data_IF_415113828031
#
_entry.id   IF_415113828031
#
_cell.length_a   1.000
_cell.length_b   1.000
_cell.length_c   1.000
_cell.angle_alpha   90.00
_cell.angle_beta   90.00
_cell.angle_gamma   90.00
#
_symmetry.space_group_name_H-M   'P 1'
#
loop_
_entity.id
_entity.type
_entity.pdbx_description
1 polymer ?
#
# COMPACT_ATOMS: atom_id res chain seq x y z
N UNK A 1 -5.58 7.98 -14.17
CA UNK A 1 -5.19 8.95 -12.91
C UNK A 1 -4.97 7.48 -12.13
N UNK A 2 -5.23 6.57 -12.39
CA UNK A 2 -4.37 5.33 -11.41
C UNK A 2 -3.22 4.98 -11.51
N UNK A 3 -2.90 5.06 -12.73
CA UNK A 3 -1.26 4.95 -13.06
C UNK A 3 0.02 5.42 -11.98
N UNK A 4 -0.33 6.40 -11.73
CA UNK A 4 0.35 6.87 -10.97
C UNK A 4 0.50 6.40 -9.07
N UNK A 5 -0.77 6.16 -8.46
CA UNK A 5 -1.03 5.70 -7.71
C UNK A 5 -0.73 4.40 -7.31
N UNK A 6 -0.47 2.92 -8.46
CA UNK A 6 -0.20 1.66 -8.28
C UNK A 6 1.41 2.30 -8.48
N UNK A 7 1.93 3.52 -9.39
CA UNK A 7 3.59 3.40 -9.09
C UNK A 7 4.13 3.63 -7.81
N UNK A 8 3.21 5.12 -7.03
CA UNK A 8 3.42 4.83 -5.89
C UNK A 8 3.89 4.08 -4.57
N UNK A 9 2.42 3.52 -5.19
CA UNK A 9 2.50 1.95 -4.09
C UNK A 9 3.44 1.25 -3.68
N UNK A 10 3.57 0.70 -4.95
CA UNK A 10 4.53 0.07 -5.57
C UNK A 10 6.44 0.05 -4.81
N UNK A 11 6.16 1.60 -4.82
CA UNK A 11 7.74 2.02 -4.46
C UNK A 11 7.24 2.66 -3.03
N UNK A 12 6.53 2.86 -2.93
CA UNK A 12 6.25 2.41 -1.14
C UNK A 12 6.64 0.95 -0.35
N UNK A 13 6.00 -0.23 -1.07
CA UNK A 13 6.30 -1.35 -0.21
C UNK A 13 7.53 -1.71 -1.17
N UNK A 14 8.29 -1.00 -2.11
CA UNK A 14 9.50 -1.85 -2.40
C UNK A 14 10.63 -0.92 -1.46
N UNK A 15 9.79 0.08 -1.10
CA UNK A 15 10.86 0.87 0.07
C UNK A 15 10.69 0.66 1.46
N UNK A 16 9.60 0.04 1.44
CA UNK A 16 9.48 -0.61 3.41
C UNK A 16 9.88 -2.18 3.10
N UNK A 17 9.92 -2.79 2.01
CA UNK A 17 10.64 -3.99 2.24
C UNK A 17 12.44 -3.93 2.23
N UNK A 18 12.92 -2.78 1.73
CA UNK A 18 14.49 -2.37 1.79
C UNK A 18 14.84 -2.07 2.83
N UNK A 19 13.42 -1.32 3.69
CA UNK A 19 13.69 -0.45 5.45
C UNK A 19 13.68 -2.70 6.04
N UNK A 20 12.91 -3.49 5.57
CA UNK A 20 12.45 -4.35 6.41
C UNK A 20 14.20 -5.16 6.22
N UNK A 21 14.97 -5.09 5.06
CA UNK A 21 16.34 -5.98 5.23
C UNK A 21 17.07 -4.92 6.10
N UNK A 22 17.08 -3.81 6.06
CA UNK A 22 17.83 -3.77 7.10
C UNK A 22 17.27 -3.44 8.26
N UNK A 23 16.11 -3.38 8.94
CA UNK A 23 15.74 -4.14 10.37
C UNK A 23 15.94 -5.22 10.68
N UNK A 24 15.92 -6.40 9.69
CA UNK A 24 16.37 -7.72 10.38
C UNK A 24 17.85 -8.04 10.63
N UNK A 25 18.94 -6.66 9.95
CA UNK A 25 20.25 -7.37 10.98
C UNK A 25 20.02 -6.54 12.23
N UNK A 26 18.47 -5.62 12.74
CA UNK A 26 18.90 -5.04 13.73
C UNK A 26 17.74 -5.41 14.83
N UNK A 27 16.90 -6.21 14.58
CA UNK A 27 15.74 -6.82 15.53
C UNK A 27 14.90 -6.06 15.92
N UNK A 28 14.31 -5.04 15.30
CA UNK A 28 13.59 -3.65 15.20
C UNK A 28 11.91 -4.15 14.86
N UNK A 29 10.69 -5.07 15.51
CA UNK A 29 9.74 -4.97 15.37
C UNK A 29 8.29 -4.30 14.64
N UNK A 30 9.28 -2.81 15.27
CA UNK A 30 8.14 -1.85 14.93
C UNK A 30 8.69 -1.43 13.56
N UNK A 31 9.48 -1.77 12.53
CA UNK A 31 9.70 -1.11 11.12
C UNK A 31 9.10 -2.13 10.41
N UNK A 32 8.56 -3.71 10.85
CA UNK A 32 8.19 -4.56 9.80
C UNK A 32 6.46 -4.36 10.18
N UNK A 33 6.38 -4.08 11.40
CA UNK A 33 4.58 -3.61 11.73
C UNK A 33 4.14 -2.47 10.79
N UNK A 34 5.44 -1.19 10.78
CA UNK A 34 4.85 -0.22 10.22
C UNK A 34 4.73 -0.92 8.24
N UNK A 35 5.77 -1.66 7.91
CA UNK A 35 5.02 -2.21 6.55
C UNK A 35 4.14 -2.79 5.92
N UNK A 36 3.67 -3.75 6.89
CA UNK A 36 2.18 -4.31 7.18
C UNK A 36 0.95 -2.90 6.96
N UNK A 37 0.80 -1.89 7.84
CA UNK A 37 -0.04 -1.80 7.96
C UNK A 37 0.16 -0.37 6.59
N UNK A 38 1.34 -0.39 5.99
CA UNK A 38 0.99 0.43 4.87
C UNK A 38 0.69 -0.13 4.00
N UNK A 39 0.61 -1.54 3.64
CA UNK A 39 0.31 -2.50 2.54
C UNK A 39 -1.36 -2.80 3.08
N UNK A 40 -1.61 -2.62 3.90
CA UNK A 40 -2.67 -2.77 4.23
C UNK A 40 -3.80 -1.59 3.94
N UNK A 41 -3.40 -0.55 4.34
CA UNK A 41 -3.62 0.96 3.99
C UNK A 41 -4.14 1.00 1.90
N UNK A 42 -3.17 0.73 2.02
CA UNK A 42 -3.14 0.66 0.28
C UNK A 42 -4.14 -0.55 -0.59
N UNK A 43 -3.85 -1.78 0.14
CA UNK A 43 -5.09 -2.21 -0.36
C UNK A 43 -6.41 -1.60 0.16
N UNK A 44 -6.81 -1.34 0.77
CA UNK A 44 -7.79 -1.06 1.42
C UNK A 44 -8.48 0.54 0.63
N UNK A 45 -7.36 1.31 0.13
CA UNK A 45 -7.54 2.37 -1.02
C UNK A 45 -7.54 1.77 -2.46
N UNK A 46 -7.74 0.70 -2.31
CA UNK A 46 -7.94 0.19 -4.01
C UNK A 46 -9.25 -0.43 -4.02
N UNK A 47 -9.57 -0.87 -3.09
CA UNK A 47 -11.07 -1.63 -2.39
C UNK A 47 -11.98 -0.43 -2.94
N UNK A 48 -12.01 1.00 -1.86
CA UNK A 48 -12.99 1.92 -1.68
C UNK A 48 -12.43 2.29 -3.29
N UNK A 49 -11.57 2.12 -4.42
CA UNK A 49 -11.42 3.11 -5.36
C UNK A 49 -12.53 2.10 -6.68
N UNK A 50 -12.36 0.82 -6.37
CA UNK A 50 -12.86 0.21 -6.80
C UNK A 50 -14.52 0.23 -6.74
N UNK A 51 -14.87 0.55 -5.31
CA UNK A 51 -16.68 0.22 -4.86
C UNK A 51 -17.43 2.10 -5.37
N UNK A 52 -16.34 2.83 -5.35
CA UNK A 52 -16.78 3.98 -5.72
C UNK A 52 -17.06 3.90 -7.47
N UNK A 53 -15.90 3.25 -8.39
CA UNK A 53 -16.39 3.38 -9.38
C UNK A 53 -17.41 2.23 -9.89
N UNK A 54 -17.43 1.17 -8.99
CA UNK A 54 -18.80 0.41 -9.49
C UNK A 54 -20.29 1.59 -8.89
N UNK A 55 -19.91 2.30 -7.98
CA UNK A 55 -21.33 2.96 -7.79
C UNK A 55 -21.43 4.16 -8.79
N UNK A 56 -20.36 4.43 -9.22
CA UNK A 56 -20.45 5.94 -10.12
C UNK A 56 -20.90 5.37 -11.78
N UNK A 57 -20.43 4.31 -12.07
CA UNK A 57 -21.07 3.04 -12.89
C UNK A 57 -22.33 2.42 -13.13
N UNK A 58 -23.24 2.38 -12.07
CA UNK A 58 -24.44 2.10 -11.56
C UNK A 58 -25.20 3.35 -11.53
N UNK A 59 -24.60 4.50 -10.92
CA UNK A 59 -25.43 5.72 -11.58
C UNK A 59 -25.71 6.82 -12.73
N UNK A 60 -24.78 6.50 -13.73
CA UNK A 60 -24.65 7.03 -14.56
C UNK A 60 -25.23 6.00 -15.93
#
# INVERSE_FOLDING_TARGET
MLIPILIFDVALVAWSLHLMQSALDRQEFSLMLAGTLVAASAAAMLVVYFLINNCLSHLS
#
